data_IF_227906005557
#
_entry.id   IF_227906005557
#
_cell.length_a   1.000
_cell.length_b   1.000
_cell.length_c   1.000
_cell.angle_alpha   90.00
_cell.angle_beta   90.00
_cell.angle_gamma   90.00
#
_symmetry.space_group_name_H-M   'P 1'
#
loop_
_entity.id
_entity.type
_entity.pdbx_description
1 polymer ?
#
# COMPACT_ATOMS: atom_id res chain seq x y z
N UNK A 1 -15.83 -2.36 54.99
CA UNK A 1 -16.17 -3.44 56.06
C UNK A 1 -17.47 -3.11 56.10
N UNK A 2 -18.92 -3.94 56.78
CA UNK A 2 -19.24 -5.18 56.46
C UNK A 2 -20.28 -5.29 56.88
N UNK A 3 -20.66 -6.39 55.83
CA UNK A 3 -22.19 -7.34 56.50
C UNK A 3 -23.92 -6.97 56.74
N UNK A 4 -24.33 -6.62 55.91
CA UNK A 4 -25.12 -7.90 55.44
C UNK A 4 -26.72 -7.65 55.59
N UNK A 5 -27.52 -7.74 55.06
CA UNK A 5 -28.91 -7.86 55.38
C UNK A 5 -29.74 -9.09 56.16
N UNK A 6 -31.03 -8.76 56.76
CA UNK A 6 -31.96 -9.32 56.72
C UNK A 6 -33.54 -9.41 57.70
N UNK A 7 -34.40 -9.27 56.83
CA UNK A 7 -35.91 -9.64 57.19
C UNK A 7 -36.57 -8.80 58.34
N UNK A 8 -38.06 -8.37 58.43
CA UNK A 8 -38.84 -8.85 57.54
C UNK A 8 -40.43 -8.24 57.86
N UNK A 9 -41.66 -7.99 57.26
CA UNK A 9 -42.74 -8.17 57.21
C UNK A 9 -43.32 -6.86 58.27
N UNK A 10 -44.78 -6.43 57.54
CA UNK A 10 -45.99 -7.14 56.96
C UNK A 10 -46.59 -5.70 57.08
N UNK A 11 -48.01 -5.67 55.58
CA UNK A 11 -49.52 -4.91 55.85
C UNK A 11 -49.02 -3.88 54.60
N UNK A 12 -49.90 -3.94 53.88
CA UNK A 12 -51.27 -4.30 53.32
C UNK A 12 -51.97 -3.46 52.66
N UNK A 13 -52.77 -3.80 51.34
CA UNK A 13 -53.98 -3.26 50.65
C UNK A 13 -52.91 -3.35 49.30
N UNK A 14 -53.24 -3.26 48.23
CA UNK A 14 -54.79 -3.68 47.94
C UNK A 14 -55.11 -2.47 46.31
N UNK A 15 -54.85 -3.11 45.43
CA UNK A 15 -56.09 -2.68 44.20
C UNK A 15 -55.40 -3.55 42.87
N UNK A 16 -56.47 -3.51 42.29
CA UNK A 16 -56.55 -4.18 41.05
C UNK A 16 -56.72 -3.56 40.12
N UNK A 17 -55.90 -4.02 39.29
CA UNK A 17 -55.96 -3.30 37.48
C UNK A 17 -55.46 -4.22 36.53
N UNK A 18 -55.76 -4.96 35.85
CA UNK A 18 -56.17 -5.40 34.66
C UNK A 18 -56.16 -4.58 33.01
N UNK A 19 -54.64 -4.88 32.56
CA UNK A 19 -54.94 -4.67 31.33
C UNK A 19 -53.02 -5.01 30.49
N UNK A 20 -53.81 -5.42 29.31
CA UNK A 20 -53.08 -5.81 28.02
C UNK A 20 -52.17 -5.61 27.84
N UNK A 21 -51.95 -7.14 27.33
CA UNK A 21 -50.84 -7.69 26.24
C UNK A 21 -50.73 -6.74 25.28
N UNK A 22 -49.10 -6.15 25.00
CA UNK A 22 -49.01 -5.59 23.42
C UNK A 22 -47.83 -6.40 23.37
N UNK A 23 -47.87 -7.05 21.91
CA UNK A 23 -46.81 -7.87 21.28
C UNK A 23 -46.56 -6.87 20.80
N UNK A 24 -45.21 -5.92 20.83
CA UNK A 24 -44.50 -5.29 19.52
C UNK A 24 -43.67 -5.84 19.28
N UNK A 25 -44.07 -6.50 17.75
CA UNK A 25 -43.14 -7.20 16.74
C UNK A 25 -43.16 -5.53 16.17
N UNK A 26 -41.23 -5.36 16.64
CA UNK A 26 -40.49 -4.16 15.70
C UNK A 26 -40.02 -4.88 14.34
N UNK A 27 -40.88 -4.35 13.10
CA UNK A 27 -40.75 -4.77 12.12
C UNK A 27 -38.94 -4.30 11.54
N UNK A 28 -38.12 -5.51 11.14
CA UNK A 28 -36.66 -5.32 10.48
C UNK A 28 -36.61 -4.84 9.23
N UNK A 29 -37.12 -3.68 8.74
CA UNK A 29 -37.66 -3.10 7.43
C UNK A 29 -36.25 -2.25 7.06
N UNK A 30 -35.02 -2.34 7.95
CA UNK A 30 -33.67 -1.94 7.39
C UNK A 30 -32.85 -2.33 6.57
N UNK A 31 -32.89 -3.76 6.65
CA UNK A 31 -31.87 -4.21 6.14
C UNK A 31 -31.89 -4.84 4.78
N UNK A 32 -33.36 -4.56 4.17
CA UNK A 32 -33.49 -5.11 2.34
C UNK A 32 -33.32 -4.24 1.31
N UNK A 33 -33.28 -2.57 2.17
CA UNK A 33 -33.03 -1.66 1.26
C UNK A 33 -31.66 -1.49 1.09
N UNK A 34 -30.62 -1.51 2.45
CA UNK A 34 -29.40 -1.26 2.22
C UNK A 34 -28.78 -2.62 1.21
N UNK A 35 -29.26 -3.96 1.53
CA UNK A 35 -28.26 -5.07 0.85
C UNK A 35 -28.56 -5.06 -0.91
N UNK A 36 -30.14 -4.50 -1.23
CA UNK A 36 -30.53 -4.51 -2.39
C UNK A 36 -29.79 -3.56 -3.28
N UNK A 37 -29.29 -2.34 -2.45
CA UNK A 37 -28.57 -0.86 -3.14
C UNK A 37 -27.43 -1.41 -3.52
N UNK A 38 -26.79 -2.19 -2.08
CA UNK A 38 -25.19 -2.91 -2.40
C UNK A 38 -25.37 -3.55 -3.81
N UNK A 39 -25.69 -5.06 -4.07
CA UNK A 39 -25.92 -5.55 -5.26
C UNK A 39 -26.30 -4.40 -6.66
N UNK A 40 -27.10 -3.37 -6.13
CA UNK A 40 -27.04 -2.43 -7.28
C UNK A 40 -25.80 -1.81 -7.57
N UNK A 41 -25.05 -1.63 -6.50
CA UNK A 41 -23.52 -0.76 -6.61
C UNK A 41 -22.61 -2.00 -7.16
N UNK A 42 -22.50 -2.78 -7.18
CA UNK A 42 -21.87 -4.05 -7.40
C UNK A 42 -22.09 -3.85 -8.88
N UNK A 43 -23.10 -3.88 -9.45
CA UNK A 43 -23.31 -4.70 -10.99
C UNK A 43 -23.21 -3.11 -11.37
N UNK A 44 -23.71 -2.16 -10.94
CA UNK A 44 -23.08 -0.65 -11.42
C UNK A 44 -21.11 -0.95 -11.59
N UNK A 45 -20.49 -1.56 -10.92
CA UNK A 45 -19.20 -1.35 -10.69
C UNK A 45 -18.84 -2.64 -11.93
N UNK A 46 -18.97 -3.52 -11.87
CA UNK A 46 -18.94 -4.66 -12.98
C UNK A 46 -19.38 -4.15 -14.36
N UNK A 47 -20.13 -3.86 -14.59
CA UNK A 47 -20.68 -3.29 -15.89
C UNK A 47 -19.82 -1.91 -16.12
N UNK A 48 -19.11 -1.33 -15.38
CA UNK A 48 -18.73 -0.13 -16.12
C UNK A 48 -17.38 -0.30 -16.26
N UNK A 49 -16.88 -1.28 -15.33
CA UNK A 49 -15.28 -2.09 -15.65
C UNK A 49 -15.15 -3.38 -17.10
N UNK A 50 -16.54 -4.15 -17.49
CA UNK A 50 -16.90 -4.60 -18.99
C UNK A 50 -16.44 -3.24 -19.98
N UNK A 51 -17.27 -2.43 -19.72
CA UNK A 51 -17.37 -1.45 -20.64
C UNK A 51 -16.07 -0.55 -20.85
N UNK A 52 -15.31 -0.76 -19.78
CA UNK A 52 -13.84 -0.21 -20.00
C UNK A 52 -12.86 -0.95 -20.80
N UNK A 53 -13.21 -2.25 -20.31
CA UNK A 53 -12.08 -3.13 -20.89
C UNK A 53 -12.73 -3.52 -22.19
N UNK A 54 -13.68 -3.23 -22.73
CA UNK A 54 -14.34 -3.65 -24.22
C UNK A 54 -13.95 -2.52 -25.12
N UNK A 55 -13.52 -0.78 -24.28
CA UNK A 55 -12.97 0.07 -25.27
C UNK A 55 -10.83 -0.01 -25.55
N UNK A 56 -10.33 -1.30 -24.60
CA UNK A 56 -8.88 -1.49 -24.11
C UNK A 56 -8.98 -2.27 -25.68
N UNK A 57 -7.48 -2.51 -25.89
CA UNK A 57 -7.00 -3.43 -26.45
C UNK A 57 -7.59 -4.77 -26.40
N UNK A 58 -8.44 -5.68 -26.99
CA UNK A 58 -8.87 -7.11 -26.54
C UNK A 58 -8.16 -8.22 -27.53
N UNK A 59 -7.83 -9.43 -26.74
CA UNK A 59 -7.47 -10.41 -27.69
C UNK A 59 -8.18 -11.82 -27.42
N UNK A 60 -8.62 -12.12 -28.68
CA UNK A 60 -9.66 -13.20 -29.01
C UNK A 60 -8.79 -14.79 -28.77
N UNK A 61 -9.00 -15.59 -28.18
CA UNK A 61 -8.28 -16.75 -28.00
C UNK A 61 -9.41 -17.59 -28.41
N UNK A 62 -9.08 -19.01 -29.35
CA UNK A 62 -10.25 -19.87 -29.24
C UNK A 62 -9.76 -20.77 -28.69
N UNK A 63 -10.01 -22.12 -28.24
CA UNK A 63 -9.68 -23.47 -27.58
C UNK A 63 -10.83 -24.60 -28.04
N UNK A 64 -10.24 -25.31 -28.93
CA UNK A 64 -10.95 -26.42 -29.16
C UNK A 64 -10.42 -27.71 -28.51
N UNK A 65 -11.29 -28.64 -27.93
CA UNK A 65 -10.89 -30.22 -27.07
C UNK A 65 -12.05 -31.05 -27.63
N UNK A 66 -11.77 -31.84 -27.44
CA UNK A 66 -12.67 -33.45 -27.32
C UNK A 66 -12.60 -33.81 -26.03
N UNK A 67 -14.25 -33.46 -25.22
CA UNK A 67 -13.87 -34.10 -23.84
C UNK A 67 -14.26 -35.97 -23.96
N UNK A 68 -14.38 -36.49 -22.62
CA UNK A 68 -13.92 -37.95 -22.66
C UNK A 68 -15.45 -38.42 -23.23
N UNK A 69 -16.51 -37.76 -23.39
CA UNK A 69 -17.46 -38.59 -24.10
C UNK A 69 -17.26 -38.26 -25.69
N UNK A 70 -16.18 -37.78 -26.33
CA UNK A 70 -16.24 -37.74 -27.60
C UNK A 70 -16.79 -36.51 -28.18
N UNK A 71 -17.17 -35.57 -27.41
CA UNK A 71 -17.69 -34.15 -27.95
C UNK A 71 -16.72 -33.15 -28.03
N UNK A 72 -16.97 -32.31 -29.35
CA UNK A 72 -16.40 -30.87 -29.50
C UNK A 72 -16.51 -30.16 -28.51
N UNK A 73 -15.83 -30.13 -27.46
CA UNK A 73 -15.94 -28.70 -26.98
C UNK A 73 -15.11 -27.27 -27.45
N UNK A 74 -15.64 -26.07 -27.93
CA UNK A 74 -15.17 -25.25 -27.85
C UNK A 74 -15.44 -24.11 -27.28
N UNK A 75 -14.23 -22.98 -26.67
CA UNK A 75 -14.59 -22.74 -25.86
C UNK A 75 -13.52 -21.03 -26.20
N UNK A 76 -14.09 -19.75 -26.35
CA UNK A 76 -13.75 -18.71 -26.65
C UNK A 76 -13.06 -17.96 -25.36
N UNK A 77 -11.83 -17.59 -25.41
CA UNK A 77 -11.25 -16.34 -23.92
C UNK A 77 -11.07 -15.71 -24.50
N UNK A 78 -11.44 -14.06 -23.98
CA UNK A 78 -11.69 -12.93 -24.64
C UNK A 78 -10.79 -11.91 -23.30
N UNK A 79 -9.38 -11.79 -23.97
CA UNK A 79 -8.67 -11.29 -22.41
C UNK A 79 -8.59 -9.68 -23.32
N UNK A 80 -8.34 -8.69 -22.16
CA UNK A 80 -8.16 -7.29 -22.43
C UNK A 80 -6.25 -6.97 -21.55
N UNK A 81 -6.04 -6.56 -22.18
CA UNK A 81 -4.77 -5.62 -21.52
C UNK A 81 -4.98 -4.58 -20.82
N UNK A 82 -6.32 -3.91 -19.81
CA UNK A 82 -6.71 -3.03 -19.26
C UNK A 82 -6.23 -3.01 -18.17
N UNK A 83 -5.28 -2.18 -17.60
CA UNK A 83 -4.39 -2.15 -16.16
C UNK A 83 -5.43 -0.85 -15.54
N UNK A 84 -5.80 -1.61 -14.51
CA UNK A 84 -6.97 -0.24 -13.89
C UNK A 84 -6.08 0.21 -12.82
N UNK A 85 -6.10 1.68 -13.14
CA UNK A 85 -5.51 2.20 -12.38
C UNK A 85 -6.43 2.51 -10.68
N UNK A 86 -7.87 2.88 -10.90
CA UNK A 86 -9.11 3.33 -9.50
C UNK A 86 -10.13 3.09 -10.27
N UNK A 87 -11.07 3.08 -9.06
CA UNK A 87 -12.21 2.83 -9.31
C UNK A 87 -12.95 4.14 -8.41
N UNK A 88 -13.59 5.74 -9.32
CA UNK A 88 -14.43 6.37 -8.37
C UNK A 88 -16.02 5.80 -8.62
N UNK A 89 -16.67 6.68 -7.65
CA UNK A 89 -18.46 6.36 -7.73
C UNK A 89 -18.97 8.09 -7.22
N UNK A 90 -19.42 8.14 -8.81
CA UNK A 90 -20.19 9.57 -8.45
C UNK A 90 -21.71 8.91 -7.98
N UNK A 91 -21.79 9.60 -7.02
CA UNK A 91 -23.67 9.51 -6.78
C UNK A 91 -24.09 11.13 -7.30
N UNK A 92 -25.02 11.22 -7.59
CA UNK A 92 -26.29 11.95 -8.26
C UNK A 92 -27.28 11.91 -8.63
N UNK A 93 -27.99 12.92 -7.93
CA UNK A 93 -29.55 12.78 -8.02
C UNK A 93 -30.01 13.44 -9.62
N UNK A 94 -30.89 12.37 -10.18
CA UNK A 94 -31.35 12.43 -11.55
C UNK A 94 -33.24 12.01 -11.17
N UNK A 95 -34.07 12.81 -11.84
CA UNK A 95 -35.22 12.84 -11.84
C UNK A 95 -35.89 12.43 -10.16
N UNK A 96 -34.89 13.21 -9.08
CA UNK A 96 -35.59 12.72 -8.20
C UNK A 96 -35.03 11.13 -7.30
N UNK A 97 -34.57 10.31 -7.73
CA UNK A 97 -33.94 9.18 -7.24
C UNK A 97 -32.45 9.42 -7.49
N UNK A 98 -31.54 9.01 -6.78
CA UNK A 98 -30.20 8.70 -6.70
C UNK A 98 -29.81 7.92 -7.45
N UNK A 99 -28.91 8.03 -8.14
CA UNK A 99 -28.02 7.51 -9.43
C UNK A 99 -26.21 7.75 -9.06
N UNK A 100 -26.21 6.31 -8.99
CA UNK A 100 -24.32 6.27 -8.95
C UNK A 100 -23.72 6.08 -10.06
N UNK A 101 -22.82 6.53 -11.07
CA UNK A 101 -22.05 6.44 -11.84
C UNK A 101 -20.80 6.21 -11.53
N UNK A 102 -20.18 4.89 -11.86
CA UNK A 102 -18.93 4.77 -12.21
C UNK A 102 -18.09 5.36 -12.67
N UNK A 103 -17.04 5.38 -12.62
CA UNK A 103 -15.88 5.95 -13.36
C UNK A 103 -14.64 5.20 -13.41
N UNK A 104 -14.44 4.68 -14.25
CA UNK A 104 -12.96 3.27 -13.54
C UNK A 104 -11.48 4.50 -14.52
N UNK A 105 -10.86 4.34 -13.88
CA UNK A 105 -9.34 5.18 -14.16
C UNK A 105 -8.97 4.25 -14.57
N UNK A 106 -8.37 4.11 -15.85
CA UNK A 106 -7.78 2.92 -17.04
C UNK A 106 -7.03 3.15 -17.78
N UNK A 107 -5.29 2.68 -17.58
CA UNK A 107 -4.05 2.98 -18.46
C UNK A 107 -4.54 1.90 -19.93
N UNK A 108 -5.36 2.69 -20.48
CA UNK A 108 -5.48 2.40 -21.99
C UNK A 108 -4.61 3.08 -22.52
N UNK A 109 -3.70 2.31 -23.52
CA UNK A 109 -2.86 3.09 -24.35
C UNK A 109 -3.41 4.59 -24.59
N UNK A 110 -2.51 5.66 -24.37
CA UNK A 110 -2.63 6.97 -25.50
C UNK A 110 -3.04 7.34 -25.47
N UNK A 111 -2.96 9.26 -25.47
CA UNK A 111 -3.57 9.76 -25.01
C UNK A 111 -5.12 10.48 -24.36
N UNK A 112 -4.91 10.59 -23.44
CA UNK A 112 -5.63 11.50 -22.83
C UNK A 112 -4.56 12.40 -22.02
N UNK A 113 -4.64 13.72 -22.41
CA UNK A 113 -3.44 15.02 -21.97
C UNK A 113 -4.64 15.75 -21.29
N UNK A 114 -5.51 14.65 -20.58
CA UNK A 114 -6.30 15.04 -19.26
C UNK A 114 -5.85 14.78 -17.61
N UNK A 115 -5.72 16.37 -17.25
CA UNK A 115 -5.39 16.28 -16.03
C UNK A 115 -5.87 15.33 -14.96
N UNK A 116 -5.55 13.89 -14.45
CA UNK A 116 -5.69 13.27 -13.45
C UNK A 116 -6.73 13.42 -12.14
N UNK A 117 -7.63 13.25 -11.54
CA UNK A 117 -8.02 13.66 -10.54
C UNK A 117 -7.18 13.30 -9.09
N UNK A 118 -6.74 14.50 -9.10
CA UNK A 118 -6.02 13.97 -7.47
C UNK A 118 -6.39 12.76 -6.29
N UNK A 119 -5.72 12.02 -6.01
CA UNK A 119 -6.17 11.22 -5.00
C UNK A 119 -6.59 12.14 -3.68
N UNK A 120 -7.53 11.60 -2.79
CA UNK A 120 -8.71 11.97 -1.75
C UNK A 120 -6.76 12.43 -0.86
N UNK A 121 -6.69 13.96 -0.61
CA UNK A 121 -5.70 14.48 -0.04
C UNK A 121 -5.46 14.05 1.31
N UNK A 122 -6.38 13.44 2.13
CA UNK A 122 -6.36 12.58 3.41
C UNK A 122 -5.73 11.61 2.86
N UNK A 123 -5.79 10.40 2.22
CA UNK A 123 -5.18 8.96 1.68
C UNK A 123 -3.71 9.20 1.70
N UNK A 124 -3.10 8.21 2.27
CA UNK A 124 -1.41 8.54 2.47
C UNK A 124 -1.24 7.30 1.90
N UNK A 125 -0.39 6.93 0.87
CA UNK A 125 0.06 5.41 0.05
C UNK A 125 0.60 5.07 1.48
N UNK A 126 0.78 3.79 1.64
CA UNK A 126 2.29 2.88 2.64
C UNK A 126 3.04 2.52 1.42
N UNK A 127 4.27 2.95 2.32
CA UNK A 127 5.51 1.95 1.57
C UNK A 127 6.07 1.73 2.35
N UNK A 128 7.01 0.54 2.15
CA UNK A 128 8.14 0.24 3.01
C UNK A 128 9.58 0.89 2.99
N UNK A 129 10.31 1.47 4.05
CA UNK A 129 11.06 1.82 4.10
C UNK A 129 12.76 0.64 4.11
N UNK A 130 13.46 0.83 3.63
CA UNK A 130 14.58 -0.15 3.70
C UNK A 130 15.51 0.96 3.37
N UNK A 131 16.87 0.89 4.31
CA UNK A 131 18.01 1.65 4.66
C UNK A 131 19.22 0.78 4.33
N UNK A 132 20.11 0.92 2.76
CA UNK A 132 21.09 -0.09 2.57
C UNK A 132 22.49 0.69 2.82
N UNK A 133 23.64 0.40 2.64
CA UNK A 133 24.65 1.02 2.71
C UNK A 133 25.72 0.03 2.07
N UNK A 134 26.84 0.63 0.99
CA UNK A 134 27.50 -0.06 0.52
C UNK A 134 29.01 0.33 0.77
N UNK A 135 30.49 -0.01 0.34
CA UNK A 135 30.66 -1.57 0.54
C UNK A 135 30.14 -2.00 2.10
N UNK A 136 29.36 -3.23 2.16
CA UNK A 136 29.38 -4.01 2.73
C UNK A 136 30.94 -4.50 3.93
N UNK A 137 32.11 -4.69 2.79
CA UNK A 137 32.90 -5.60 3.46
C UNK A 137 34.28 -4.78 4.23
N UNK A 138 34.12 -3.37 3.73
CA UNK A 138 34.79 -2.42 4.65
C UNK A 138 35.17 -2.27 5.99
N UNK A 139 35.98 -2.52 6.94
CA UNK A 139 35.50 -2.99 8.28
C UNK A 139 35.69 -1.29 9.05
N UNK A 140 37.02 -0.56 8.47
CA UNK A 140 36.64 0.79 9.27
C UNK A 140 35.86 2.13 8.24
N UNK A 141 35.17 1.64 6.92
CA UNK A 141 34.50 2.98 6.53
C UNK A 141 32.92 2.29 7.41
N UNK A 142 32.70 0.70 7.40
CA UNK A 142 31.59 0.44 8.17
C UNK A 142 30.54 1.38 9.04
N UNK A 143 31.65 1.88 10.41
CA UNK A 143 30.93 2.47 11.38
C UNK A 143 30.66 3.56 10.65
N UNK A 144 31.00 4.52 9.94
CA UNK A 144 31.07 5.73 9.45
C UNK A 144 29.53 5.85 8.81
N UNK A 145 29.49 5.05 7.82
CA UNK A 145 28.03 4.53 6.80
C UNK A 145 27.17 4.41 7.65
N UNK A 146 27.11 3.49 8.77
CA UNK A 146 25.91 3.12 9.59
C UNK A 146 25.32 4.05 10.46
N UNK A 147 26.42 5.42 10.65
CA UNK A 147 25.88 6.03 11.20
C UNK A 147 24.85 7.36 10.39
N UNK A 148 26.03 7.72 9.11
CA UNK A 148 25.21 8.24 7.84
C UNK A 148 23.72 7.41 7.81
N UNK A 149 23.45 6.12 7.54
CA UNK A 149 22.31 5.36 6.88
C UNK A 149 21.42 5.89 8.42
N UNK A 150 21.94 5.95 9.29
CA UNK A 150 20.93 6.05 10.62
C UNK A 150 20.42 7.91 10.78
N UNK A 151 21.30 8.66 10.49
CA UNK A 151 20.73 9.75 10.02
C UNK A 151 19.48 10.26 9.00
N UNK A 152 20.18 9.33 7.66
CA UNK A 152 19.16 9.17 7.19
C UNK A 152 17.89 8.33 7.21
N UNK A 153 17.82 7.75 8.18
CA UNK A 153 16.94 7.11 8.90
C UNK A 153 15.93 8.24 9.22
N UNK A 154 16.69 8.62 9.94
CA UNK A 154 16.22 9.86 10.93
C UNK A 154 15.13 11.18 10.14
N UNK A 155 15.95 11.27 9.38
CA UNK A 155 15.83 12.63 8.17
C UNK A 155 14.66 11.79 7.20
N UNK A 156 14.34 11.21 7.05
CA UNK A 156 13.47 10.52 6.22
C UNK A 156 12.06 9.80 6.60
N UNK A 157 12.40 9.36 7.56
CA UNK A 157 11.30 9.72 8.94
C UNK A 157 10.69 10.67 9.34
N UNK A 158 11.31 11.98 9.50
CA UNK A 158 11.14 13.30 9.80
C UNK A 158 9.93 14.08 8.79
N UNK A 159 10.66 13.30 7.51
CA UNK A 159 10.13 14.15 6.52
C UNK A 159 9.06 13.86 5.71
N UNK A 160 8.94 12.63 5.74
CA UNK A 160 7.55 11.72 5.86
C UNK A 160 6.34 11.81 6.84
N UNK A 161 7.16 11.97 8.06
CA UNK A 161 6.28 11.71 9.13
C UNK A 161 5.11 13.10 8.71
N UNK A 162 5.22 14.22 7.78
CA UNK A 162 4.60 15.36 7.76
C UNK A 162 3.14 15.07 7.17
N UNK A 163 2.28 16.13 6.19
CA UNK A 163 1.64 16.25 5.58
C UNK A 163 2.03 15.92 4.20
N UNK A 164 2.74 14.88 3.77
CA UNK A 164 2.92 13.91 2.55
C UNK A 164 1.75 13.23 2.25
N UNK A 165 2.04 12.68 0.83
CA UNK A 165 0.72 11.26 0.11
C UNK A 165 1.70 10.52 0.27
N UNK A 166 2.52 10.13 1.33
CA UNK A 166 3.13 8.78 2.12
C UNK A 166 2.69 8.45 3.47
N UNK A 167 3.16 7.34 3.47
CA UNK A 167 2.90 6.43 5.11
C UNK A 167 4.12 5.06 4.99
N UNK A 168 5.13 5.81 5.74
CA UNK A 168 6.03 4.76 5.56
C UNK A 168 6.33 3.88 6.55
N UNK A 169 6.34 2.47 6.21
CA UNK A 169 6.94 1.12 7.72
C UNK A 169 8.18 1.09 7.32
N UNK A 170 9.12 1.24 8.62
CA UNK A 170 10.06 0.08 8.63
C UNK A 170 10.16 -1.14 8.19
N UNK A 171 11.08 -1.87 7.12
CA UNK A 171 11.00 -2.93 6.85
C UNK A 171 12.32 -3.48 8.29
N UNK A 172 11.11 -4.97 8.25
CA UNK A 172 11.48 -5.78 9.62
C UNK A 172 12.54 -6.25 8.72
N UNK A 173 13.94 -6.23 9.44
CA UNK A 173 15.11 -7.06 9.54
C UNK A 173 15.04 -8.43 9.67
N UNK A 174 13.91 -8.59 10.36
CA UNK A 174 13.93 -10.28 10.53
C UNK A 174 13.78 -11.04 9.65
N UNK A 175 14.52 -12.65 9.27
CA UNK A 175 14.41 -13.15 8.28
C UNK A 175 13.27 -13.81 8.05
N UNK A 176 12.95 -14.44 6.46
CA UNK A 176 11.98 -14.78 6.15
C UNK A 176 11.02 -16.18 7.46
N UNK A 177 12.03 -16.79 7.76
CA UNK A 177 11.38 -17.61 8.99
C UNK A 177 11.20 -16.85 10.14
N UNK A 178 11.86 -16.27 10.55
CA UNK A 178 11.41 -15.48 12.18
C UNK A 178 10.00 -14.59 12.03
N UNK A 179 10.14 -14.06 10.84
CA UNK A 179 8.97 -13.91 10.14
C UNK A 179 7.50 -14.51 10.08
N UNK A 180 7.57 -15.51 9.94
CA UNK A 180 6.93 -17.13 9.92
C UNK A 180 6.74 -17.21 11.29
N UNK A 181 7.53 -17.92 11.96
CA UNK A 181 7.23 -18.27 13.37
C UNK A 181 6.68 -17.20 14.24
N UNK A 182 7.14 -15.89 14.25
CA UNK A 182 6.64 -14.72 14.94
C UNK A 182 4.81 -14.36 13.97
N UNK A 183 3.90 -14.90 14.98
CA UNK A 183 2.27 -14.41 14.66
C UNK A 183 2.25 -12.88 14.41
N UNK A 184 3.39 -12.21 13.51
CA UNK A 184 3.11 -10.67 13.30
C UNK A 184 2.69 -10.92 11.90
N UNK A 185 1.88 -9.55 11.69
CA UNK A 185 1.63 -9.56 10.32
C UNK A 185 2.68 -9.33 9.58
N UNK A 186 3.16 -10.18 8.41
CA UNK A 186 3.40 -9.92 7.57
C UNK A 186 3.91 -8.39 6.69
N UNK A 187 4.59 -7.69 7.71
CA UNK A 187 4.49 -6.20 6.63
C UNK A 187 4.81 -6.28 5.34
N UNK A 188 3.38 -5.72 4.31
CA UNK A 188 3.00 -5.59 3.25
C UNK A 188 3.09 -3.68 3.09
N UNK A 189 3.26 -3.65 1.97
CA UNK A 189 3.31 -2.35 0.88
C UNK A 189 2.90 -2.59 -0.37
N UNK A 190 2.19 -1.91 -1.46
CA UNK A 190 2.32 -1.61 -2.60
C UNK A 190 3.62 -1.16 -3.00
N UNK A 191 4.31 -0.66 -2.13
CA UNK A 191 5.23 0.35 -2.87
C UNK A 191 6.85 -0.05 -1.47
N UNK A 192 8.14 -0.35 -1.90
CA UNK A 192 9.04 -0.17 -1.05
C UNK A 192 10.04 1.01 -1.46
N UNK A 193 10.71 1.65 -0.71
CA UNK A 193 11.09 2.57 -1.02
C UNK A 193 12.49 2.66 -0.16
N UNK A 194 13.71 2.15 -1.24
CA UNK A 194 15.42 1.81 -0.76
C UNK A 194 15.93 3.19 -0.82
N UNK A 195 16.90 3.30 0.10
CA UNK A 195 17.40 3.85 -0.12
C UNK A 195 19.25 3.38 0.42
N UNK A 196 19.79 3.77 -0.86
CA UNK A 196 21.76 3.01 -0.61
C UNK A 196 22.42 4.16 -0.26
N UNK A 197 23.14 4.32 0.57
CA UNK A 197 24.27 5.28 0.90
C UNK A 197 25.40 4.32 0.20
N UNK A 198 25.96 5.54 -1.03
CA UNK A 198 27.28 4.46 -1.12
C UNK A 198 28.53 5.35 -1.26
N UNK A 199 29.45 5.03 -0.74
CA UNK A 199 30.45 6.23 -1.20
C UNK A 199 30.99 6.16 -3.00
N UNK A 200 31.10 6.90 -3.46
CA UNK A 200 31.61 6.45 -5.51
C UNK A 200 32.79 6.07 -5.08
N UNK A 201 32.83 5.02 -5.55
CA UNK A 201 34.39 4.39 -5.75
C UNK A 201 34.20 4.75 -6.97
N UNK A 202 35.67 5.00 -6.75
CA UNK A 202 36.88 5.23 -7.78
C UNK A 202 36.45 3.33 -8.85
N UNK A 203 36.46 3.10 -9.75
CA UNK A 203 36.43 2.21 -10.21
C UNK A 203 37.95 1.70 -10.29
N UNK A 204 37.84 0.24 -9.30
CA UNK A 204 38.88 -0.34 -8.88
C UNK A 204 38.85 -1.57 -10.02
N UNK A 205 39.23 -1.33 -11.33
CA UNK A 205 39.81 -1.91 -12.26
C UNK A 205 40.85 -1.48 -12.68
N UNK A 206 42.30 -2.09 -12.04
CA UNK A 206 43.63 -1.52 -12.31
C UNK A 206 44.26 -3.30 -12.18
N UNK A 207 44.67 -3.91 -13.04
CA UNK A 207 45.53 -4.95 -12.66
C UNK A 207 47.44 -4.45 -12.96
N UNK A 208 47.56 -3.47 -13.32
CA UNK A 208 48.79 -2.79 -13.29
C UNK A 208 49.46 -2.08 -12.32
N UNK A 209 50.93 -3.21 -12.36
CA UNK A 209 51.20 -2.99 -10.84
C UNK A 209 51.84 -1.11 -10.46
N UNK A 210 52.27 -0.49 -11.83
CA UNK A 210 52.69 0.77 -11.69
C UNK A 210 51.27 1.87 -11.14
N UNK A 211 50.12 1.55 -11.31
CA UNK A 211 48.67 2.34 -10.82
C UNK A 211 49.24 1.52 -8.81
N UNK A 212 49.23 0.64 -8.47
CA UNK A 212 48.95 0.40 -6.67
C UNK A 212 50.73 1.04 -6.71
N UNK A 213 51.36 1.66 -7.15
CA UNK A 213 53.08 2.37 -6.64
C UNK A 213 52.38 4.01 -6.31
N UNK A 214 51.72 4.45 -7.37
CA UNK A 214 51.03 5.79 -7.53
C UNK A 214 50.01 6.01 -6.20
N UNK A 215 48.82 4.99 -5.99
CA UNK A 215 48.24 5.33 -5.42
C UNK A 215 49.02 4.95 -3.48
N UNK A 216 49.56 4.36 -4.02
CA UNK A 216 50.38 4.54 -2.25
C UNK A 216 51.35 5.81 -1.75
N UNK A 217 51.70 6.29 -3.08
CA UNK A 217 52.56 7.90 -2.81
C UNK A 217 50.94 8.46 -2.81
N UNK A 218 49.90 8.75 -3.63
CA UNK A 218 48.59 9.44 -3.46
C UNK A 218 47.90 9.51 -2.06
N UNK A 219 48.52 8.21 -1.39
CA UNK A 219 47.69 7.98 0.16
C UNK A 219 48.61 8.65 1.74
N UNK A 220 49.64 9.02 0.64
CA UNK A 220 50.90 10.31 1.72
C UNK A 220 50.00 11.65 1.76
N UNK A 221 49.84 11.53 0.65
CA UNK A 221 49.49 12.87 0.04
C UNK A 221 47.58 13.14 -0.23
N UNK A 222 47.11 13.00 1.10
CA UNK A 222 45.75 12.59 1.06
C UNK A 222 44.52 13.34 -0.21
N UNK A 223 43.34 12.85 -0.29
CA UNK A 223 42.74 12.77 -1.47
C UNK A 223 42.40 14.32 -1.52
N UNK A 224 42.98 14.94 -2.75
CA UNK A 224 42.71 16.35 -3.45
C UNK A 224 41.21 16.80 -3.43
N UNK A 225 40.51 15.89 -3.86
CA UNK A 225 38.81 16.23 -3.18
C UNK A 225 38.42 15.57 -2.03
N UNK A 226 37.40 16.28 -1.30
CA UNK A 226 36.95 15.74 -0.36
C UNK A 226 35.78 14.44 -0.63
N UNK A 227 36.06 13.84 0.17
CA UNK A 227 35.57 12.52 0.15
C UNK A 227 33.73 12.50 -0.42
N UNK A 228 33.10 12.22 -1.73
CA UNK A 228 31.59 12.52 -1.78
C UNK A 228 30.84 11.15 -1.30
N UNK A 229 29.52 11.03 -1.13
CA UNK A 229 28.38 10.10 -0.34
C UNK A 229 27.89 10.09 -1.25
N UNK A 230 27.23 8.92 -1.72
CA UNK A 230 26.28 8.63 -3.44
C UNK A 230 24.76 8.74 -2.27
N UNK A 231 23.80 9.33 -2.13
CA UNK A 231 22.58 9.08 -1.78
C UNK A 231 21.99 8.39 -2.85
N UNK A 232 21.35 7.00 -2.87
CA UNK A 232 20.54 6.60 -4.24
C UNK A 232 19.20 6.53 -3.53
N UNK A 233 18.57 6.62 -3.61
CA UNK A 233 16.75 6.20 -3.60
C UNK A 233 16.12 5.58 -4.35
N UNK A 234 15.11 4.93 -4.45
CA UNK A 234 14.64 4.01 -5.33
C UNK A 234 13.17 3.48 -5.24
N UNK A 235 12.26 3.77 -5.72
CA UNK A 235 11.04 3.39 -5.79
C UNK A 235 10.76 2.51 -6.63
N UNK A 236 10.12 1.08 -5.70
CA UNK A 236 10.17 0.07 -6.81
C UNK A 236 8.68 -0.74 -6.56
N UNK A 237 7.79 -1.01 -7.41
CA UNK A 237 6.87 -1.62 -6.91
C UNK A 237 7.00 -2.81 -6.32
N UNK A 238 6.11 -3.30 -5.12
CA UNK A 238 6.40 -4.11 -4.13
C UNK A 238 5.90 -5.72 -4.78
N UNK A 239 4.93 -5.63 -6.22
CA UNK A 239 4.73 -6.79 -6.40
C UNK A 239 4.98 -7.22 -7.92
N UNK A 240 6.13 -6.75 -8.34
CA UNK A 240 6.93 -6.66 -9.80
C UNK A 240 8.16 -6.67 -9.84
N UNK A 241 8.31 -6.17 -8.31
CA UNK A 241 9.60 -5.62 -8.19
C UNK A 241 10.51 -5.09 -9.27
N UNK A 242 9.53 -4.43 -9.95
CA UNK A 242 10.27 -3.36 -10.66
C UNK A 242 10.57 -1.43 -10.26
N UNK A 243 11.80 -1.06 -10.79
CA UNK A 243 12.01 0.86 -10.37
C UNK A 243 11.05 1.06 -11.09
N UNK A 244 10.27 1.75 -10.13
CA UNK A 244 9.40 2.50 -10.67
C UNK A 244 9.86 4.45 -10.93
N UNK A 245 11.02 4.65 -10.26
CA UNK A 245 11.31 5.69 -9.85
C UNK A 245 12.69 5.80 -9.23
N UNK A 246 14.17 6.64 -9.39
CA UNK A 246 15.11 6.71 -9.09
C UNK A 246 15.48 7.71 -8.98
N UNK A 247 16.41 8.43 -8.16
CA UNK A 247 17.18 9.78 -7.91
C UNK A 247 18.41 9.50 -7.17
N UNK A 248 19.80 10.18 -7.72
CA UNK A 248 20.66 10.13 -6.84
C UNK A 248 21.41 11.68 -5.89
N UNK A 249 21.87 11.75 -4.99
CA UNK A 249 22.32 13.02 -3.97
C UNK A 249 23.46 12.95 -3.94
N UNK A 250 24.27 13.52 -4.69
CA UNK A 250 25.96 14.09 -4.46
C UNK A 250 26.15 14.57 -3.06
N UNK A 251 26.67 13.95 -1.86
CA UNK A 251 26.67 15.33 -0.98
C UNK A 251 28.38 15.17 -0.73
N UNK A 252 28.94 16.50 -0.45
CA UNK A 252 30.30 16.71 0.02
C UNK A 252 29.91 16.07 1.39
N UNK A 253 31.00 15.44 1.86
CA UNK A 253 31.79 15.37 3.24
C UNK A 253 32.43 16.19 3.57
N UNK A 254 31.94 16.70 5.23
CA UNK A 254 33.28 18.25 5.20
C UNK A 254 34.50 17.19 6.04
N UNK A 255 35.68 17.83 6.05
CA UNK A 255 36.85 17.30 5.96
C UNK A 255 37.01 17.31 7.34
N UNK A 256 35.97 16.76 8.47
CA UNK A 256 36.14 16.68 9.95
C UNK A 256 37.28 15.85 10.48
N UNK A 257 37.54 16.08 11.59
CA UNK A 257 38.87 15.29 12.17
C UNK A 257 38.12 14.17 12.33
N UNK A 258 38.89 12.70 12.23
CA UNK A 258 38.18 11.68 13.04
C UNK A 258 38.11 11.62 14.41
N UNK A 259 37.48 11.69 14.94
CA UNK A 259 37.54 11.88 16.79
C UNK A 259 37.07 10.76 16.57
N UNK A 260 37.24 9.65 17.36
CA UNK A 260 36.98 8.60 17.76
C UNK A 260 35.41 8.20 18.89
N UNK A 261 35.09 10.04 19.03
CA UNK A 261 33.86 10.38 19.83
C UNK A 261 32.82 11.35 19.36
N UNK A 262 32.81 11.20 17.94
CA UNK A 262 32.02 12.02 16.98
C UNK A 262 30.96 10.72 16.71
N UNK A 263 30.00 10.62 18.08
CA UNK A 263 29.05 9.93 17.47
C UNK A 263 27.50 9.84 16.74
N UNK A 264 27.19 11.12 16.14
CA UNK A 264 27.11 11.66 15.25
C UNK A 264 27.62 12.52 13.99
N UNK A 265 26.98 12.11 12.55
CA UNK A 265 27.52 13.72 11.58
C UNK A 265 27.22 14.66 11.79
N UNK A 266 28.45 15.40 11.44
CA UNK A 266 28.32 16.63 11.33
C UNK A 266 26.77 17.48 10.61
N UNK A 267 26.43 18.54 11.62
CA UNK A 267 25.15 19.29 11.29
C UNK A 267 25.32 20.02 9.83
N UNK A 268 26.26 20.24 9.45
CA UNK A 268 25.94 20.50 7.91
C UNK A 268 26.02 19.32 6.85
N UNK A 269 26.51 17.94 7.32
CA UNK A 269 25.57 16.91 6.60
C UNK A 269 23.95 15.88 7.03
N UNK A 270 24.07 17.04 7.92
CA UNK A 270 22.11 16.41 8.73
C UNK A 270 21.84 17.34 7.81
N UNK A 271 22.13 18.17 7.60
CA UNK A 271 21.60 19.53 6.96
C UNK A 271 21.36 19.02 5.07
N UNK A 272 22.31 18.59 4.94
CA UNK A 272 22.70 18.47 3.48
C UNK A 272 21.72 17.02 3.06
N UNK A 273 21.59 16.05 3.61
CA UNK A 273 20.57 15.11 3.59
C UNK A 273 19.20 15.71 3.67
N UNK A 274 19.47 16.77 5.05
CA UNK A 274 17.62 16.86 5.20
C UNK A 274 17.32 17.49 3.93
N UNK A 275 17.80 18.01 3.24
CA UNK A 275 17.66 18.70 2.21
C UNK A 275 17.46 18.23 0.46
N UNK A 276 18.17 16.54 0.16
CA UNK A 276 18.13 15.68 -0.38
C UNK A 276 17.11 15.09 -0.51
N UNK A 277 16.47 14.79 1.06
CA UNK A 277 15.32 13.62 1.31
C UNK A 277 14.09 14.81 1.47
N UNK A 278 13.87 15.82 1.44
CA UNK A 278 12.62 16.76 1.03
C UNK A 278 12.74 17.29 -0.43
N UNK A 279 13.96 17.41 -1.45
CA UNK A 279 13.61 17.17 -2.34
C UNK A 279 12.90 16.42 -3.22
N UNK A 280 13.22 14.75 -2.51
CA UNK A 280 12.65 13.36 -2.86
C UNK A 280 11.16 13.48 -2.61
N UNK A 281 10.89 14.24 -1.51
CA UNK A 281 9.50 14.01 -1.22
C UNK A 281 8.59 14.42 -2.09
N UNK A 282 9.34 15.79 -2.44
CA UNK A 282 8.54 16.71 -3.95
C UNK A 282 8.60 15.85 -5.40
N UNK A 283 9.71 15.71 -5.61
CA UNK A 283 9.52 15.01 -6.91
C UNK A 283 8.63 13.57 -6.58
N UNK A 284 9.31 12.40 -6.22
CA UNK A 284 7.90 11.25 -6.02
C UNK A 284 7.19 11.82 -5.54
N UNK A 285 6.29 13.34 -4.90
CA UNK A 285 4.81 12.81 -5.03
C UNK A 285 4.42 13.89 -5.85
N UNK A 286 5.30 14.74 -7.27
CA UNK A 286 5.19 14.83 -8.17
C UNK A 286 4.68 13.95 -9.56
N UNK A 287 5.63 13.25 -9.24
CA UNK A 287 5.68 11.36 -10.18
C UNK A 287 4.39 10.54 -10.04
N UNK A 288 4.33 10.57 -8.32
CA UNK A 288 3.13 9.44 -8.15
C UNK A 288 1.54 10.59 -8.08
N UNK A 289 1.60 11.73 -8.65
CA UNK A 289 0.58 12.72 -8.52
C UNK A 289 -0.72 11.69 -9.51
N UNK A 290 -0.47 11.66 -10.62
CA UNK A 290 -1.64 10.72 -11.23
C UNK A 290 -2.02 8.94 -10.87
N UNK A 291 -1.02 8.43 -9.82
CA UNK A 291 -1.10 6.95 -9.62
C UNK A 291 -2.53 7.25 -8.48
N UNK A 292 -3.21 6.08 -8.75
CA UNK A 292 -4.36 5.65 -7.47
C UNK A 292 -3.92 5.51 -6.23
N UNK A 293 -4.27 5.50 -5.16
CA UNK A 293 -3.84 5.27 -3.85
C UNK A 293 -5.02 4.11 -3.88
N UNK A 294 -4.00 2.69 -3.59
CA UNK A 294 -4.50 1.25 -2.95
C UNK A 294 -3.22 0.62 -1.88
N UNK A 295 -4.60 -0.46 -1.42
CA UNK A 295 -3.98 -0.60 -0.23
C UNK A 295 -4.14 -2.22 -0.38
N UNK A 296 -2.94 -3.03 0.18
CA UNK A 296 -2.75 -4.45 0.33
C UNK A 296 -4.05 -5.45 1.23
N UNK A 297 -4.29 -6.36 0.81
CA UNK A 297 -5.50 -7.01 1.32
C UNK A 297 -4.39 -7.87 2.15
N UNK A 298 -4.23 -8.11 3.53
CA UNK A 298 -4.06 -9.18 4.19
C UNK A 298 -5.26 -10.25 4.64
N UNK A 299 -5.31 -11.71 5.12
CA UNK A 299 -5.93 -12.40 5.60
C UNK A 299 -5.66 -13.00 6.81
N UNK A 300 -6.39 -13.00 8.15
CA UNK A 300 -6.12 -13.44 9.23
C UNK A 300 -6.27 -14.74 9.09
N UNK A 301 -5.91 -15.85 10.00
CA UNK A 301 -6.21 -17.06 10.50
C UNK A 301 -7.48 -17.14 10.57
N UNK A 302 -8.40 -15.82 11.52
CA UNK A 302 -9.75 -16.29 11.57
C UNK A 302 -10.71 -15.75 10.74
N UNK A 303 -10.35 -15.71 9.53
CA UNK A 303 -10.95 -15.00 8.61
C UNK A 303 -11.42 -13.67 8.16
N UNK A 304 -10.89 -12.82 9.27
CA UNK A 304 -10.88 -11.61 9.20
C UNK A 304 -9.60 -11.20 8.10
N UNK A 305 -10.65 -9.62 7.46
CA UNK A 305 -9.74 -9.13 6.31
C UNK A 305 -9.47 -8.29 7.21
N UNK A 306 -7.63 -7.49 6.94
CA UNK A 306 -7.04 -6.22 7.21
C UNK A 306 -6.51 -5.57 5.77
N UNK A 307 -6.57 -4.59 5.82
CA UNK A 307 -5.48 -3.70 5.11
C UNK A 307 -4.46 -2.89 5.30
N UNK A 308 -3.89 -3.33 5.05
CA UNK A 308 -2.55 -2.58 5.74
C UNK A 308 -2.14 -0.41 5.80
N UNK A 309 -3.23 -0.19 6.07
CA UNK A 309 -3.33 1.47 5.97
C UNK A 309 -4.52 1.60 7.29
N UNK A 310 -3.91 2.12 8.39
CA UNK A 310 -5.39 2.73 9.28
C UNK A 310 -4.98 4.33 9.25
N UNK A 311 -5.31 4.76 10.80
CA UNK A 311 -5.32 6.21 11.03
C UNK A 311 -4.44 6.96 10.47
N UNK A 312 -3.67 6.68 10.32
CA UNK A 312 -2.11 7.40 10.58
C UNK A 312 -1.66 7.25 8.49
N UNK A 313 -2.62 6.83 7.81
CA UNK A 313 -2.72 6.63 6.09
C UNK A 313 -4.02 7.41 6.00
N UNK A 314 -4.77 7.44 7.19
CA UNK A 314 -5.95 8.69 6.95
C UNK A 314 -7.32 7.84 6.66
N UNK A 315 -6.92 6.26 6.54
CA UNK A 315 -8.71 5.62 7.23
C UNK A 315 -8.99 6.01 8.17
N UNK A 316 -10.26 6.16 8.06
CA UNK A 316 -11.74 6.54 9.12
C UNK A 316 -12.45 5.04 9.25
N UNK A 317 -13.47 4.81 10.31
CA UNK A 317 -14.62 4.36 10.51
C UNK A 317 -15.73 4.34 9.38
N UNK A 318 -15.75 3.36 8.57
CA UNK A 318 -16.95 3.29 7.66
C UNK A 318 -16.32 4.31 6.41
N UNK A 319 -15.05 4.03 6.36
CA UNK A 319 -14.73 4.32 5.09
C UNK A 319 -15.10 3.01 3.71
N UNK A 320 -15.01 2.84 2.47
CA UNK A 320 -15.61 2.04 1.64
C UNK A 320 -14.93 1.92 1.09
N UNK A 321 -14.48 0.37 0.25
CA UNK A 321 -13.29 0.14 -0.41
C UNK A 321 -14.06 -0.74 -1.64
N UNK A 322 -13.44 -1.09 -2.67
CA UNK A 322 -13.72 -1.89 -3.68
C UNK A 322 -12.10 -2.54 -3.64
N UNK A 323 -12.71 -4.32 -3.54
CA UNK A 323 -11.62 -5.15 -3.23
C UNK A 323 -11.40 -6.05 -4.75
N UNK A 324 -10.04 -5.73 -5.48
CA UNK A 324 -10.07 -6.73 -6.68
C UNK A 324 -8.65 -7.57 -6.65
N UNK A 325 -8.43 -8.64 -7.39
CA UNK A 325 -7.34 -9.36 -7.76
C UNK A 325 -6.87 -8.87 -8.76
N UNK A 326 -5.54 -8.12 -8.30
CA UNK A 326 -4.67 -7.31 -9.04
C UNK A 326 -3.79 -8.92 -10.20
N UNK A 327 -3.77 -10.27 -9.67
CA UNK A 327 -3.43 -11.47 -10.55
C UNK A 327 -4.10 -11.55 -12.00
N UNK A 328 -5.58 -11.51 -12.08
CA UNK A 328 -6.71 -11.94 -12.78
C UNK A 328 -7.58 -10.80 -13.07
N UNK A 329 -7.00 -9.69 -12.96
CA UNK A 329 -7.44 -8.54 -13.03
C UNK A 329 -6.69 -8.18 -14.66
N UNK A 330 -7.13 -7.95 -16.04
CA UNK A 330 -8.62 -8.20 -16.72
C UNK A 330 -7.98 -9.74 -18.00
N UNK A 331 -7.58 -10.64 -17.28
CA UNK A 331 -7.50 -11.86 -17.97
C UNK A 331 -8.74 -12.08 -19.35
N UNK A 332 -9.81 -11.98 -18.40
CA UNK A 332 -11.15 -12.53 -19.03
C UNK A 332 -12.61 -11.55 -19.05
N UNK A 333 -12.30 -10.39 -20.15
CA UNK A 333 -13.41 -9.54 -20.04
C UNK A 333 -14.89 -9.91 -20.25
N UNK A 334 -15.24 -10.70 -20.87
CA UNK A 334 -16.76 -11.50 -20.94
C UNK A 334 -16.69 -12.83 -20.27
N UNK A 335 -16.42 -13.58 -19.20
CA UNK A 335 -16.37 -14.82 -18.57
C UNK A 335 -17.31 -14.26 -17.52
N UNK A 336 -18.40 -14.97 -17.17
CA UNK A 336 -18.60 -14.90 -15.59
C UNK A 336 -17.92 -14.93 -14.52
N UNK A 337 -16.78 -15.37 -14.67
CA UNK A 337 -15.74 -15.66 -13.68
C UNK A 337 -15.08 -13.94 -13.32
N UNK A 338 -15.23 -12.86 -14.38
CA UNK A 338 -15.25 -11.45 -13.82
C UNK A 338 -16.17 -10.63 -13.01
N UNK A 339 -16.91 -11.31 -12.81
CA UNK A 339 -18.21 -10.79 -11.88
C UNK A 339 -18.10 -11.40 -10.62
N UNK A 340 -17.23 -12.38 -10.40
CA UNK A 340 -16.52 -12.88 -8.96
C UNK A 340 -15.48 -12.38 -8.53
N UNK A 341 -14.96 -11.20 -8.83
CA UNK A 341 -13.49 -10.41 -8.63
C UNK A 341 -13.58 -9.52 -8.12
N UNK A 342 -14.42 -8.82 -7.67
CA UNK A 342 -14.94 -7.61 -7.61
C UNK A 342 -15.94 -7.59 -6.62
N UNK A 343 -15.32 -7.20 -5.12
CA UNK A 343 -16.55 -7.06 -3.60
C UNK A 343 -16.73 -5.64 -3.16
N UNK A 344 -17.46 -5.25 -2.54
CA UNK A 344 -17.63 -4.03 -2.14
C UNK A 344 -17.21 -4.37 -0.31
N UNK A 345 -15.69 -3.51 0.33
CA UNK A 345 -16.11 -3.50 1.95
C UNK A 345 -16.37 -2.48 2.70
N UNK A 346 -16.24 -2.30 3.74
CA UNK A 346 -16.67 -1.29 4.56
C UNK A 346 -15.58 -1.51 5.94
N UNK A 347 -14.93 -0.28 6.26
CA UNK A 347 -13.97 -0.41 7.39
C UNK A 347 -14.54 -0.82 9.07
N UNK A 348 -14.77 -1.85 9.65
CA UNK A 348 -15.39 -1.90 11.04
C UNK A 348 -14.80 -1.39 11.80
N UNK A 349 -13.33 -1.92 11.83
CA UNK A 349 -11.99 -0.70 12.87
C UNK A 349 -10.87 -0.58 12.36
N UNK A 350 -10.51 0.81 12.94
CA UNK A 350 -9.12 1.39 12.41
C UNK A 350 -8.08 1.28 13.43
N UNK A 351 -7.08 0.49 13.36
CA UNK A 351 -5.74 0.76 13.99
C UNK A 351 -5.19 2.24 13.66
N UNK A 352 -3.73 2.13 14.02
CA UNK A 352 -3.00 3.45 14.06
C UNK A 352 -1.53 2.62 12.27
N UNK A 353 -1.62 1.51 12.20
CA UNK A 353 -1.25 1.45 11.03
C UNK A 353 -1.77 0.36 10.39
N UNK A 354 -2.83 -0.07 10.05
CA UNK A 354 -4.16 -1.05 9.70
C UNK A 354 -5.60 -0.98 9.99
N UNK A 355 -6.67 -1.32 8.98
CA UNK A 355 -8.08 -1.48 9.50
C UNK A 355 -8.48 -2.67 9.19
N UNK A 356 -9.08 -3.34 10.18
CA UNK A 356 -10.10 -4.12 9.72
C UNK A 356 -11.59 -3.94 8.55
N UNK A 357 -11.45 -4.75 8.25
CA UNK A 357 -12.89 -4.24 6.89
C UNK A 357 -13.56 -5.67 6.65
N UNK A 358 -14.75 -5.25 7.09
CA UNK A 358 -15.76 -6.43 6.47
C UNK A 358 -15.99 -6.08 5.37
N UNK A 359 -16.15 -7.52 4.26
CA UNK A 359 -16.52 -7.39 3.00
C UNK A 359 -17.79 -7.74 2.70
N UNK A 360 -18.56 -7.35 2.00
CA UNK A 360 -19.87 -7.22 1.38
C UNK A 360 -19.96 -7.71 0.06
N UNK A 361 -20.87 -9.03 0.32
CA UNK A 361 -21.13 -9.99 -1.19
C UNK A 361 -20.24 -11.26 -0.61
N UNK A 362 -20.06 -12.17 -1.38
CA UNK A 362 -19.31 -13.50 -2.39
C UNK A 362 -18.07 -13.45 -1.45
N UNK A 363 -17.66 -14.49 -0.83
CA UNK A 363 -16.24 -14.27 0.24
C UNK A 363 -14.87 -14.55 -0.88
N UNK A 364 -14.16 -13.79 -1.18
CA UNK A 364 -12.87 -14.17 -1.73
C UNK A 364 -12.61 -15.61 -1.91
N UNK A 365 -12.40 -15.99 -3.25
CA UNK A 365 -12.12 -17.08 -3.06
C UNK A 365 -10.55 -17.73 -2.49
N UNK A 366 -10.20 -18.83 -1.39
CA UNK A 366 -9.00 -18.91 -0.82
C UNK A 366 -8.38 -19.64 -1.55
N UNK A 367 -7.44 -18.34 -2.41
CA UNK A 367 -6.90 -18.71 -3.91
C UNK A 367 -5.66 -17.63 -4.30
N UNK A 368 -4.62 -17.70 -3.05
CA UNK A 368 -3.28 -17.48 -3.50
C UNK A 368 -3.07 -15.52 -4.24
N UNK A 369 -4.06 -15.05 -4.28
CA UNK A 369 -4.61 -14.08 -5.19
C UNK A 369 -3.63 -12.57 -4.52
N UNK A 370 -3.52 -11.70 -5.57
CA UNK A 370 -3.23 -10.47 -5.02
C UNK A 370 -3.98 -9.07 -4.93
N UNK A 371 -4.79 -9.14 -3.57
CA UNK A 371 -5.91 -8.61 -3.47
C UNK A 371 -5.55 -7.03 -2.97
N UNK A 372 -6.27 -6.36 -3.81
CA UNK A 372 -6.41 -4.92 -2.90
C UNK A 372 -7.83 -4.33 -2.70
N UNK A 373 -7.48 -3.01 -2.03
CA UNK A 373 -8.75 -2.56 -2.11
C UNK A 373 -8.33 -0.52 -2.79
N UNK A 374 -9.30 -0.59 -3.29
CA UNK A 374 -9.44 0.63 -4.03
C UNK A 374 -10.12 1.72 -3.06
N UNK A 375 -10.21 3.12 -2.36
CA UNK A 375 -10.86 3.41 -1.60
C UNK A 375 -12.11 4.18 -2.59
N UNK A 376 -13.08 4.43 -2.78
CA UNK A 376 -14.67 4.97 -3.05
C UNK A 376 -14.99 5.75 -2.85
#
# INVERSE_FOLDING_TARGET
MAFTDYKAATAGLGFIFLALASAASAADVGGNEAAENTEARIEAIRNALLNRALQSEVRVRGMSWVDESGRLREHTLITSDLKVRGIRINAYVENGKPRESVVIDAVAAITSNKTCALPDARLRRPALLEIDYQPKDAHSAQYQLAQVAKAVEKQVEAAFAGKGPWQLQKQSQLSDYAQMVNFGQRQSAPHRIRITVSQPGEARNDTNAAAGIFRALAGLMGPSEAPRLALTITLIDSATNRTVWNDTALLQLPAAPVSMQNRQPAQELQEAIARAVSEWDSKIGMHMKCEPVFFNLSALADGQHLINAGSTAGIRLHDKFVIVDQTRFPANVLGEELLQTVMLAEVESVSRSSAKIRIQGSRPANTGGRWVAFPI
#
